data_IF_487708222607
#
_entry.id   IF_487708222607
#
_cell.length_a   1.000
_cell.length_b   1.000
_cell.length_c   1.000
_cell.angle_alpha   90.00
_cell.angle_beta   90.00
_cell.angle_gamma   90.00
#
_symmetry.space_group_name_H-M   'P 1'
#
loop_
_entity.id
_entity.type
_entity.pdbx_description
1 polymer ?
#
# COMPACT_ATOMS: atom_id res chain seq x y z
N UNK A 1 6.95 1.66 -24.03
CA UNK A 1 6.97 0.47 -23.43
C UNK A 1 6.40 0.80 -22.42
N UNK A 2 6.04 -0.48 -22.19
CA UNK A 2 5.00 -0.16 -20.66
C UNK A 2 5.74 -0.26 -19.50
N UNK A 3 5.60 0.38 -18.42
CA UNK A 3 6.76 0.79 -17.48
C UNK A 3 5.97 0.33 -15.84
N UNK A 4 6.11 0.01 -15.20
CA UNK A 4 5.87 -0.15 -13.74
C UNK A 4 6.14 1.28 -12.85
N UNK A 5 5.40 1.51 -12.06
CA UNK A 5 5.29 2.43 -10.89
C UNK A 5 4.98 2.02 -9.57
N UNK A 6 5.75 2.86 -8.91
CA UNK A 6 4.75 2.48 -7.22
C UNK A 6 4.42 3.73 -7.11
N UNK A 7 3.08 4.09 -6.32
CA UNK A 7 2.68 4.62 -5.51
C UNK A 7 2.41 4.67 -4.09
N UNK A 8 2.98 5.42 -2.91
CA UNK A 8 2.88 5.36 -1.78
C UNK A 8 1.97 6.43 -1.25
N UNK A 9 0.65 6.16 -0.88
CA UNK A 9 0.25 7.20 -0.01
C UNK A 9 0.60 7.95 1.35
N UNK A 10 1.03 8.69 1.37
CA UNK A 10 1.82 8.94 2.86
C UNK A 10 0.99 10.60 3.59
N UNK A 11 -0.34 10.83 3.21
CA UNK A 11 -0.86 11.78 3.10
C UNK A 11 -1.48 11.57 5.00
N UNK A 12 -1.57 10.70 5.41
CA UNK A 12 -2.64 10.28 6.74
C UNK A 12 -2.30 10.79 7.92
N UNK A 13 -2.54 11.13 8.70
CA UNK A 13 -2.33 12.09 9.77
C UNK A 13 -1.71 10.33 11.26
N UNK A 14 -2.25 9.05 10.92
CA UNK A 14 -1.82 7.97 11.73
C UNK A 14 -3.01 8.25 13.24
N UNK A 15 -3.91 8.56 13.20
CA UNK A 15 -4.57 9.20 14.52
C UNK A 15 -4.31 7.72 15.31
N UNK A 16 -4.65 6.63 14.98
CA UNK A 16 -4.94 5.33 15.50
C UNK A 16 -4.11 5.59 16.65
N UNK A 17 -2.96 5.73 16.36
CA UNK A 17 -1.16 5.79 16.96
C UNK A 17 -1.45 6.43 18.41
N UNK A 18 -2.02 7.48 18.48
CA UNK A 18 -2.09 8.38 19.89
C UNK A 18 -1.02 9.65 19.85
N UNK A 19 0.05 9.16 18.81
CA UNK A 19 0.77 10.00 18.98
C UNK A 19 1.01 11.31 17.79
N UNK A 20 1.73 12.17 18.27
CA UNK A 20 1.64 13.97 17.90
C UNK A 20 2.43 13.66 16.29
N UNK A 21 3.34 12.73 16.30
CA UNK A 21 4.00 12.18 15.03
C UNK A 21 2.92 11.28 14.22
N UNK A 22 3.22 11.76 12.70
CA UNK A 22 1.90 11.01 12.05
C UNK A 22 2.84 9.86 11.70
N UNK A 23 2.24 8.71 11.55
CA UNK A 23 2.31 7.39 11.75
C UNK A 23 3.67 7.13 10.45
N UNK A 24 3.80 7.29 9.76
CA UNK A 24 5.00 6.94 9.14
C UNK A 24 6.24 8.04 8.89
N UNK A 25 6.17 8.88 10.09
CA UNK A 25 7.76 9.43 10.04
C UNK A 25 8.11 8.72 11.60
N UNK A 26 6.98 7.75 12.37
CA UNK A 26 7.54 7.42 13.15
C UNK A 26 9.01 6.01 13.35
N UNK A 27 9.65 6.17 14.48
CA UNK A 27 11.14 5.84 14.50
C UNK A 27 10.63 4.41 13.83
N UNK A 28 11.31 3.58 13.20
CA UNK A 28 11.24 1.98 13.31
C UNK A 28 12.37 1.42 12.96
N UNK A 29 13.57 0.53 13.46
CA UNK A 29 14.81 0.33 13.37
C UNK A 29 15.70 1.20 12.65
N UNK A 30 15.53 2.46 13.36
CA UNK A 30 16.56 3.12 12.96
C UNK A 30 15.79 4.65 12.03
N UNK A 31 15.52 4.23 11.30
CA UNK A 31 14.82 5.17 9.85
C UNK A 31 13.21 5.35 10.23
N UNK A 32 12.65 6.40 9.19
CA UNK A 32 11.11 6.11 9.69
C UNK A 32 10.55 5.39 9.33
N UNK A 33 9.38 5.06 9.28
CA UNK A 33 8.57 3.64 8.91
C UNK A 33 8.79 3.66 7.59
N UNK A 34 8.15 4.99 6.66
CA UNK A 34 7.93 4.75 5.10
C UNK A 34 9.59 4.74 4.37
N UNK A 35 10.52 5.10 5.25
CA UNK A 35 11.64 4.34 4.35
C UNK A 35 11.48 3.05 4.22
N UNK A 36 11.57 2.21 5.19
CA UNK A 36 11.61 0.42 4.82
C UNK A 36 10.68 0.31 3.34
N UNK A 37 9.23 1.08 3.19
CA UNK A 37 8.76 0.63 1.87
C UNK A 37 9.67 1.42 0.74
N UNK A 38 10.53 2.35 0.92
CA UNK A 38 10.97 2.67 -0.15
C UNK A 38 11.95 2.63 -0.51
N UNK A 39 12.88 1.72 0.23
CA UNK A 39 13.72 1.46 0.37
C UNK A 39 13.63 -0.01 -0.50
N UNK A 40 12.42 -1.09 -0.61
CA UNK A 40 12.71 -1.75 -1.29
C UNK A 40 11.63 -1.62 -2.66
N UNK A 41 11.42 -0.73 -2.80
CA UNK A 41 10.48 0.14 -4.02
C UNK A 41 11.51 0.33 -4.88
N UNK A 42 12.36 1.17 -4.14
CA UNK A 42 13.05 2.09 -5.38
C UNK A 42 14.45 0.97 -5.61
N UNK A 43 14.76 0.01 -4.95
CA UNK A 43 15.77 -0.68 -5.29
C UNK A 43 15.09 -2.00 -6.71
N UNK A 44 13.90 -1.86 -6.52
CA UNK A 44 13.63 -3.26 -7.41
C UNK A 44 13.65 -2.37 -9.19
N UNK A 45 14.39 -3.23 -9.58
CA UNK A 45 14.80 -2.93 -10.97
C UNK A 45 13.83 -2.86 -12.27
N UNK A 46 12.45 -3.42 -11.60
CA UNK A 46 11.13 -3.45 -12.69
C UNK A 46 10.86 -2.01 -12.15
N UNK A 47 10.74 -1.41 -11.11
CA UNK A 47 9.98 -0.18 -11.07
C UNK A 47 10.87 1.32 -11.72
N UNK A 48 10.05 1.75 -12.82
CA UNK A 48 10.86 2.83 -12.95
C UNK A 48 10.86 4.30 -12.25
N UNK A 49 9.65 4.58 -11.58
CA UNK A 49 9.64 5.82 -10.65
C UNK A 49 8.70 5.47 -9.48
N UNK A 50 8.86 5.89 -8.38
CA UNK A 50 8.27 5.85 -6.63
C UNK A 50 7.49 7.23 -6.59
N UNK A 51 6.56 7.09 -6.70
CA UNK A 51 5.65 8.38 -5.92
C UNK A 51 5.16 8.57 -4.46
N UNK A 52 5.59 9.23 -4.08
CA UNK A 52 5.08 9.33 -2.68
C UNK A 52 4.25 10.66 -2.21
N UNK A 53 3.03 10.90 -2.04
CA UNK A 53 2.05 10.99 -2.41
C UNK A 53 1.66 12.19 -0.84
N UNK A 54 2.42 13.07 -0.05
CA UNK A 54 2.29 13.91 0.77
C UNK A 54 1.20 14.95 1.48
N UNK A 55 0.45 14.84 2.32
CA UNK A 55 -0.43 16.19 2.33
C UNK A 55 0.43 17.37 1.85
N UNK A 56 -0.88 18.34 1.67
CA UNK A 56 -0.10 19.63 1.53
C UNK A 56 0.01 19.87 2.75
N UNK A 57 1.40 20.73 2.23
CA UNK A 57 2.41 21.48 3.71
C UNK A 57 3.05 20.54 4.49
N UNK A 58 3.05 19.07 3.67
CA UNK A 58 3.99 18.17 4.52
C UNK A 58 5.33 18.60 4.47
N UNK A 59 5.95 19.05 5.88
CA UNK A 59 7.63 19.74 5.84
C UNK A 59 8.33 18.76 6.55
N UNK A 60 7.60 17.16 7.34
CA UNK A 60 8.10 16.34 7.95
C UNK A 60 8.99 15.39 6.99
N UNK A 61 8.45 15.02 5.86
CA UNK A 61 8.86 14.67 4.86
C UNK A 61 10.63 15.22 4.61
N UNK A 62 11.00 16.63 4.70
CA UNK A 62 12.07 17.26 3.97
C UNK A 62 13.11 16.66 5.56
N UNK A 63 12.76 16.76 6.54
CA UNK A 63 13.55 16.56 7.34
C UNK A 63 14.61 14.89 7.88
N UNK A 64 14.45 14.43 6.61
CA UNK A 64 15.15 13.15 6.60
C UNK A 64 15.99 13.15 5.11
N UNK A 65 17.05 12.56 5.20
CA UNK A 65 18.03 12.58 3.53
C UNK A 65 17.43 11.03 2.76
N UNK A 66 16.40 11.58 1.63
CA UNK A 66 16.62 10.71 0.28
C UNK A 66 17.41 10.47 -0.91
N UNK A 67 18.24 11.61 -0.60
CA UNK A 67 19.11 11.43 -1.93
C UNK A 67 19.48 9.90 -2.27
N UNK A 68 19.46 9.03 -1.49
CA UNK A 68 19.97 7.78 -2.04
C UNK A 68 19.22 7.25 -2.99
N UNK A 69 17.99 7.65 -3.29
CA UNK A 69 17.03 7.24 -4.03
C UNK A 69 16.86 8.10 -5.67
N UNK A 70 17.80 9.10 -5.42
CA UNK A 70 17.76 10.08 -6.59
C UNK A 70 17.08 10.39 -7.66
N UNK A 71 16.79 10.33 -8.70
CA UNK A 71 15.33 10.77 -9.81
C UNK A 71 14.10 10.13 -9.31
N UNK A 72 14.77 8.64 -9.27
CA UNK A 72 13.52 7.72 -9.28
C UNK A 72 12.80 7.72 -8.00
N UNK A 73 12.65 8.57 -7.17
CA UNK A 73 12.18 8.64 -5.75
C UNK A 73 11.58 10.32 -6.14
N UNK A 74 10.00 10.24 -6.23
CA UNK A 74 9.28 11.66 -6.74
C UNK A 74 8.39 11.88 -5.57
N UNK A 75 8.33 13.07 -5.13
CA UNK A 75 7.56 13.68 -4.21
C UNK A 75 6.15 14.29 -4.89
N UNK A 76 4.87 14.16 -4.28
CA UNK A 76 3.86 14.93 -4.99
C UNK A 76 2.93 15.17 -3.33
N UNK A 77 2.83 17.09 -3.31
CA UNK A 77 2.28 17.18 -2.50
C UNK A 77 0.59 17.79 -2.75
N UNK A 78 0.04 16.65 -2.97
CA UNK A 78 -1.53 16.74 -3.26
C UNK A 78 -2.45 15.79 -2.82
N UNK A 79 -1.97 15.26 -1.15
CA UNK A 79 -2.79 14.38 -0.56
C UNK A 79 -4.27 15.11 -0.27
N UNK A 80 -4.85 13.60 -0.29
CA UNK A 80 -6.59 14.39 0.34
C UNK A 80 -6.99 13.76 1.34
N UNK A 81 -8.29 14.01 2.00
CA UNK A 81 -8.34 13.68 3.61
C UNK A 81 -8.89 12.64 3.86
N UNK A 82 -8.98 11.69 2.14
CA UNK A 82 -9.33 9.84 2.63
C UNK A 82 -8.11 9.35 1.86
N UNK A 83 -7.32 8.29 2.00
CA UNK A 83 -6.63 7.62 1.58
C UNK A 83 -6.89 7.00 0.08
N UNK A 84 -8.12 6.83 -0.52
CA UNK A 84 -8.59 6.93 -1.88
C UNK A 84 -8.30 8.34 -2.55
N UNK A 85 -9.20 9.06 -1.88
CA UNK A 85 -8.75 11.02 -2.59
C UNK A 85 -7.02 11.18 -2.60
N UNK A 86 -6.14 10.66 -2.08
CA UNK A 86 -4.75 10.48 -2.03
C UNK A 86 -4.03 9.82 -2.91
N UNK A 87 -4.61 8.42 -3.32
CA UNK A 87 -4.14 7.99 -4.31
C UNK A 87 -4.96 8.14 -5.65
N UNK A 88 -5.95 8.54 -5.87
CA UNK A 88 -6.50 9.20 -6.74
C UNK A 88 -5.86 10.61 -7.59
N UNK A 89 -5.23 11.53 -6.81
CA UNK A 89 -4.86 12.87 -6.71
C UNK A 89 -3.61 12.93 -7.35
N UNK A 90 -2.67 11.58 -6.24
CA UNK A 90 -1.26 11.17 -6.51
C UNK A 90 -1.26 10.54 -8.21
N UNK A 91 -2.07 9.52 -9.02
CA UNK A 91 -2.43 9.25 -10.13
C UNK A 91 -2.50 10.21 -11.05
N UNK A 92 -3.65 11.50 -10.42
CA UNK A 92 -3.46 12.58 -11.79
C UNK A 92 -2.29 13.80 -11.69
N UNK A 93 -1.40 13.55 -10.76
CA UNK A 93 -0.14 14.29 -10.63
C UNK A 93 0.94 13.89 -11.03
N UNK A 94 1.04 12.59 -11.18
CA UNK A 94 1.98 11.11 -11.55
C UNK A 94 1.98 11.24 -12.93
N UNK A 95 0.85 11.62 -13.91
CA UNK A 95 0.73 11.91 -14.99
C UNK A 95 1.13 10.62 -16.20
N UNK A 96 0.93 9.89 -15.23
CA UNK A 96 1.56 7.80 -15.83
C UNK A 96 0.58 7.65 -17.43
N UNK A 97 0.90 6.78 -18.17
CA UNK A 97 0.30 6.96 -19.66
C UNK A 97 -1.06 5.60 -18.76
N UNK A 98 -1.75 5.62 -19.38
CA UNK A 98 -2.56 5.02 -18.98
C UNK A 98 -2.44 3.40 -18.74
N UNK A 99 -1.75 2.63 -20.16
CA UNK A 99 -1.31 1.27 -20.03
C UNK A 99 -0.59 0.99 -19.03
N UNK A 100 0.96 2.27 -18.22
CA UNK A 100 1.37 1.62 -17.54
C UNK A 100 0.58 1.07 -16.00
N UNK A 101 2.10 0.29 -15.71
CA UNK A 101 1.26 -0.27 -14.24
C UNK A 101 1.35 0.46 -13.06
N UNK A 102 0.85 0.71 -11.92
CA UNK A 102 0.81 1.23 -10.91
C UNK A 102 0.58 0.40 -9.88
N UNK A 103 1.42 0.22 -8.67
CA UNK A 103 1.85 -0.48 -8.03
C UNK A 103 1.04 0.37 -6.57
N UNK A 104 0.10 0.06 -5.92
CA UNK A 104 -0.11 1.02 -4.81
C UNK A 104 -0.19 0.41 -3.33
N UNK A 105 1.07 1.22 -2.67
CA UNK A 105 1.73 0.41 -1.36
C UNK A 105 1.35 1.57 -0.20
N UNK A 106 0.99 0.71 0.80
CA UNK A 106 0.57 1.74 1.95
C UNK A 106 1.99 1.45 2.88
N UNK A 107 2.38 3.22 2.85
CA UNK A 107 3.29 3.62 4.20
C UNK A 107 3.45 2.55 5.24
N UNK A 108 2.45 2.25 5.68
CA UNK A 108 2.21 1.81 7.03
C UNK A 108 2.97 0.05 6.51
N UNK A 109 3.35 -0.35 5.74
CA UNK A 109 3.37 -2.08 5.41
C UNK A 109 5.42 -2.01 5.07
N UNK A 110 5.97 -1.84 6.35
CA UNK A 110 7.35 -1.51 6.18
C UNK A 110 8.22 -2.54 5.96
N UNK A 111 7.48 -4.07 6.52
CA UNK A 111 7.66 -5.35 6.04
C UNK A 111 7.50 -5.81 4.36
N UNK A 112 7.44 -5.12 3.42
CA UNK A 112 7.30 -5.71 2.10
C UNK A 112 8.86 -6.28 1.60
N UNK A 113 9.06 -6.98 0.72
CA UNK A 113 10.41 -7.56 0.28
C UNK A 113 10.55 -7.95 -1.34
N UNK A 114 11.55 -7.60 -2.21
CA UNK A 114 11.57 -7.67 -3.30
C UNK A 114 10.90 -8.92 -3.46
N UNK A 115 10.93 -9.97 -2.78
CA UNK A 115 10.29 -11.61 -3.10
C UNK A 115 8.13 -11.24 -3.56
N UNK A 116 8.32 -10.30 -2.77
CA UNK A 116 6.51 -9.96 -3.03
C UNK A 116 6.45 -8.94 -3.95
N UNK A 117 6.61 -8.11 -4.35
CA UNK A 117 7.21 -7.81 -5.72
C UNK A 117 7.70 -8.11 -6.97
N UNK A 118 8.43 -9.37 -6.62
CA UNK A 118 9.08 -10.23 -7.98
C UNK A 118 7.57 -10.93 -7.92
N UNK A 119 6.96 -11.63 -7.41
CA UNK A 119 5.68 -12.53 -7.40
C UNK A 119 4.57 -11.65 -8.02
N UNK A 120 4.51 -10.15 -7.55
CA UNK A 120 3.31 -9.64 -7.95
C UNK A 120 3.32 -9.18 -9.14
N UNK A 121 4.33 -8.92 -9.67
CA UNK A 121 4.51 -8.21 -10.75
C UNK A 121 4.56 -9.69 -12.09
N UNK A 122 5.57 -10.40 -11.39
CA UNK A 122 5.43 -11.82 -12.41
C UNK A 122 4.09 -12.62 -12.58
N UNK A 123 2.70 -12.64 -11.58
CA UNK A 123 1.27 -12.76 -11.66
C UNK A 123 0.92 -12.08 -12.57
N UNK A 124 0.69 -10.84 -12.13
CA UNK A 124 0.17 -9.74 -13.36
C UNK A 124 0.63 -9.29 -14.13
N UNK A 125 1.81 -9.20 -14.47
CA UNK A 125 1.81 -8.35 -15.87
C UNK A 125 1.10 -8.35 -17.32
N UNK A 126 0.46 -9.79 -17.14
CA UNK A 126 -0.05 -10.05 -18.67
C UNK A 126 -1.64 -10.28 -17.83
N UNK A 127 -1.95 -9.93 -16.50
CA UNK A 127 -3.34 -10.11 -16.58
C UNK A 127 -4.06 -8.56 -17.09
N UNK A 128 -5.39 -9.34 -17.65
CA UNK A 128 -6.43 -7.98 -18.32
C UNK A 128 -6.55 -7.14 -17.04
N UNK A 129 -6.87 -7.72 -15.66
CA UNK A 129 -7.30 -6.63 -14.64
C UNK A 129 -6.61 -6.00 -13.92
N UNK A 130 -5.44 -7.26 -13.18
CA UNK A 130 -4.60 -6.74 -12.22
C UNK A 130 -5.11 -7.32 -11.01
N UNK A 131 -4.10 -6.97 -10.22
CA UNK A 131 -4.61 -7.63 -8.64
C UNK A 131 -4.29 -7.42 -7.12
N UNK A 132 -4.16 -7.67 -6.26
CA UNK A 132 -3.51 -7.57 -5.17
C UNK A 132 -2.61 -8.88 -4.34
N UNK A 133 -1.77 -8.49 -3.85
CA UNK A 133 -1.31 -9.04 -2.73
C UNK A 133 -2.28 -9.63 -1.31
N UNK A 134 -2.20 -10.60 -1.50
CA UNK A 134 -3.52 -11.21 -0.03
C UNK A 134 -3.22 -12.64 0.65
N UNK A 135 -3.29 -12.90 1.83
CA UNK A 135 -3.43 -14.37 2.34
C UNK A 135 -4.83 -14.77 2.64
N UNK A 136 -4.81 -16.07 2.52
CA UNK A 136 -6.30 -16.68 3.18
C UNK A 136 -6.25 -16.42 4.38
N UNK A 137 -7.32 -16.14 4.83
CA UNK A 137 -7.54 -16.14 6.67
C UNK A 137 -7.59 -17.54 7.30
N UNK A 138 -6.52 -16.75 8.16
CA UNK A 138 -5.86 -18.32 9.04
C UNK A 138 -6.58 -18.67 10.57
N UNK A 139 -7.36 -17.32 11.13
CA UNK A 139 -8.11 -17.68 12.10
C UNK A 139 -9.66 -17.73 11.65
N UNK A 140 -10.97 -18.31 12.73
CA UNK A 140 -11.75 -18.57 12.89
C UNK A 140 -12.46 -17.13 12.84
N UNK A 141 -13.13 -16.19 11.92
CA UNK A 141 -14.17 -15.18 11.69
C UNK A 141 -15.54 -14.97 12.47
N UNK A 142 -15.21 -14.22 13.10
CA UNK A 142 -16.96 -14.11 13.74
C UNK A 142 -17.40 -12.39 13.52
N UNK A 143 -18.89 -12.50 13.09
CA UNK A 143 -19.11 -11.58 12.75
C UNK A 143 -20.23 -11.03 13.67
N UNK A 144 -19.84 -9.95 14.47
CA UNK A 144 -20.46 -9.53 15.86
C UNK A 144 -21.48 -8.70 15.13
N UNK A 145 -22.88 -7.96 15.96
CA UNK A 145 -23.31 -6.93 16.55
C UNK A 145 -22.79 -5.68 16.99
N UNK A 146 -23.55 -4.55 16.96
CA UNK A 146 -23.10 -3.61 17.48
C UNK A 146 -23.18 -3.38 19.44
N UNK A 147 -23.16 -4.45 19.59
CA UNK A 147 -22.57 -4.80 21.22
C UNK A 147 -21.67 -5.79 21.79
N UNK A 148 -21.33 -6.28 20.55
CA UNK A 148 -19.92 -6.50 20.59
C UNK A 148 -20.42 -8.31 20.71
N UNK A 149 -21.66 -8.94 20.53
CA UNK A 149 -21.93 -9.87 21.18
C UNK A 149 -21.89 -10.80 19.00
N UNK A 150 -21.46 -12.24 19.66
CA UNK A 150 -21.08 -13.36 18.19
C UNK A 150 -22.43 -14.08 17.69
N UNK A 151 -22.75 -12.95 16.48
CA UNK A 151 -23.91 -13.20 15.02
C UNK A 151 -24.09 -14.68 14.89
N UNK A 152 -22.64 -14.95 14.04
CA UNK A 152 -22.37 -16.35 13.81
C UNK A 152 -20.82 -16.14 13.61
N UNK A 153 -20.75 -17.53 12.95
CA UNK A 153 -18.95 -17.94 12.67
C UNK A 153 -19.36 -17.65 11.24
N UNK A 154 -18.23 -16.76 10.68
CA UNK A 154 -18.08 -16.96 9.00
C UNK A 154 -17.32 -17.83 7.80
N UNK A 155 -17.71 -18.86 7.40
CA UNK A 155 -16.64 -19.77 6.47
C UNK A 155 -15.76 -18.73 6.12
N UNK A 156 -14.25 -19.07 6.22
CA UNK A 156 -13.08 -18.46 5.98
C UNK A 156 -12.34 -19.30 4.55
N UNK A 157 -13.10 -20.32 3.85
CA UNK A 157 -12.55 -21.27 3.39
C UNK A 157 -12.03 -20.34 2.36
N UNK A 158 -13.05 -19.16 1.61
CA UNK A 158 -12.80 -18.48 0.73
C UNK A 158 -12.90 -16.75 0.90
N UNK A 159 -12.37 -16.58 2.38
CA UNK A 159 -11.78 -15.37 2.46
C UNK A 159 -9.97 -14.82 3.25
N UNK A 160 -10.20 -13.84 2.22
CA UNK A 160 -8.70 -13.39 2.31
C UNK A 160 -8.56 -11.96 2.75
N UNK A 161 -7.61 -11.97 3.39
CA UNK A 161 -6.63 -10.76 4.21
C UNK A 161 -5.97 -9.93 2.92
N UNK A 162 -6.77 -8.88 2.15
CA UNK A 162 -6.16 -8.03 1.45
C UNK A 162 -4.46 -7.52 1.85
N UNK A 163 -3.94 -7.18 1.25
CA UNK A 163 -2.53 -6.68 1.54
C UNK A 163 -1.99 -5.30 0.17
N UNK A 164 -0.92 -4.76 0.63
CA UNK A 164 -0.51 -4.27 -1.02
C UNK A 164 0.99 -4.62 -1.06
N UNK A 165 1.74 -4.36 -2.11
CA UNK A 165 1.04 -3.56 -2.98
C UNK A 165 -0.32 -3.76 -3.89
N UNK A 166 -0.94 -3.29 -4.25
CA UNK A 166 -2.21 -3.80 -5.19
C UNK A 166 -1.57 -3.15 -6.61
N UNK A 167 -1.45 -3.85 -7.48
CA UNK A 167 -1.10 -3.36 -8.84
C UNK A 167 -2.39 -3.60 -10.23
N UNK A 168 -2.53 -2.36 -10.84
CA UNK A 168 -3.16 -2.03 -11.81
C UNK A 168 -2.50 -1.21 -12.78
N UNK A 169 -3.30 -1.11 -14.37
CA UNK A 169 -3.23 0.05 -15.08
C UNK A 169 -3.48 0.91 -14.75
N UNK A 170 -2.86 2.18 -14.94
CA UNK A 170 -3.00 3.38 -14.83
C UNK A 170 -4.27 4.23 -14.94
N UNK A 171 -4.62 3.91 -16.56
CA UNK A 171 -5.99 4.28 -16.91
C UNK A 171 -7.02 3.60 -15.94
N UNK A 172 -7.13 2.66 -15.95
CA UNK A 172 -8.31 1.49 -15.38
C UNK A 172 -8.13 2.03 -13.51
N UNK A 173 -7.30 1.86 -13.08
CA UNK A 173 -6.93 2.77 -11.70
C UNK A 173 -7.96 4.11 -11.69
N UNK A 174 -7.48 4.62 -12.50
CA UNK A 174 -8.08 6.21 -12.34
C UNK A 174 -9.23 5.98 -12.72
N UNK A 175 -9.97 5.56 -13.21
CA UNK A 175 -11.38 5.47 -13.94
C UNK A 175 -12.36 4.62 -12.51
N UNK A 176 -11.66 3.87 -11.87
CA UNK A 176 -12.34 3.07 -10.63
C UNK A 176 -12.50 3.89 -9.58
N UNK A 177 -11.60 4.74 -9.28
CA UNK A 177 -11.27 6.08 -8.52
C UNK A 177 -12.63 7.07 -8.45
N UNK A 178 -13.02 7.47 -9.88
CA UNK A 178 -13.64 8.24 -10.53
C UNK A 178 -15.12 7.90 -10.21
N UNK A 179 -15.57 6.97 -9.66
CA UNK A 179 -16.80 6.47 -9.35
C UNK A 179 -17.19 6.95 -7.82
N UNK A 180 -18.32 7.41 -8.09
CA UNK A 180 -18.85 7.77 -6.70
C UNK A 180 -19.28 6.35 -5.46
N UNK A 181 -18.13 6.84 -4.14
CA UNK A 181 -18.45 5.69 -3.41
C UNK A 181 -17.31 5.95 -2.13
N UNK A 182 -17.49 5.09 -1.32
CA UNK A 182 -16.23 4.98 -0.18
C UNK A 182 -15.54 3.88 -0.58
N UNK A 183 -14.36 3.88 -0.94
CA UNK A 183 -13.13 2.67 -1.42
C UNK A 183 -12.53 2.46 0.01
N UNK A 184 -12.22 1.07 0.41
CA UNK A 184 -11.34 1.03 1.29
C UNK A 184 -9.74 0.60 0.80
N UNK A 185 -9.85 -0.05 -0.46
CA UNK A 185 -8.48 0.11 -1.19
C UNK A 185 -8.71 -0.05 -2.48
N UNK A 186 -7.58 -0.24 -3.22
CA UNK A 186 -7.93 -0.53 -4.64
C UNK A 186 -8.72 -1.46 -5.92
N UNK A 187 -8.44 -2.65 -4.63
CA UNK A 187 -8.93 -3.79 -5.62
C UNK A 187 -10.77 -3.13 -5.27
N UNK A 188 -10.77 -3.10 -4.13
CA UNK A 188 -13.24 -2.68 -4.16
C UNK A 188 -13.24 -1.58 -4.89
N UNK A 189 -12.40 -0.39 -5.26
CA UNK A 189 -12.93 0.69 -6.32
C UNK A 189 -12.76 0.01 -7.68
N UNK A 190 -12.16 -1.49 -8.27
CA UNK A 190 -11.59 -1.85 -9.47
C UNK A 190 -13.12 -3.03 -9.50
N UNK A 191 -13.44 -3.51 -8.17
CA UNK A 191 -14.74 -4.63 -7.96
C UNK A 191 -15.88 -3.78 -8.17
N UNK A 192 -16.24 -2.48 -8.38
CA UNK A 192 -17.56 -1.68 -8.48
C UNK A 192 -17.64 -1.06 -10.40
N UNK A 193 -16.24 -1.25 -10.71
CA UNK A 193 -16.46 -1.20 -12.33
C UNK A 193 -16.92 -3.20 -12.69
N UNK A 194 -18.03 -4.17 -11.86
CA UNK A 194 -18.01 -5.18 -12.58
C UNK A 194 -16.67 -6.09 -12.80
N UNK A 195 -15.30 -5.46 -12.54
CA UNK A 195 -14.40 -6.22 -12.79
C UNK A 195 -14.15 -7.44 -11.63
N UNK A 196 -13.00 -8.50 -11.62
CA UNK A 196 -12.45 -9.73 -10.90
C UNK A 196 -11.04 -9.08 -10.34
N UNK A 197 -10.66 -8.40 -9.96
CA UNK A 197 -9.21 -8.42 -9.42
C UNK A 197 -8.52 -10.03 -8.42
N UNK A 198 -7.00 -9.90 -9.65
CA UNK A 198 -6.50 -11.64 -9.19
C UNK A 198 -5.77 -11.03 -7.97
N UNK A 199 -5.96 -12.60 -7.04
CA UNK A 199 -5.67 -12.49 -5.79
C UNK A 199 -3.96 -12.99 -5.47
N UNK A 200 -3.08 -12.72 -5.09
CA UNK A 200 -1.32 -13.18 -5.78
C UNK A 200 -1.11 -13.42 -4.25
N UNK A 201 -0.12 -14.89 -3.79
CA UNK A 201 0.03 -14.90 -2.51
C UNK A 201 1.29 -13.62 -2.30
N UNK A 202 0.44 -13.67 -0.69
CA UNK A 202 1.38 -12.99 0.14
C UNK A 202 1.97 -13.55 1.14
N UNK A 203 2.43 -13.23 2.21
CA UNK A 203 2.95 -13.95 3.62
C UNK A 203 2.23 -12.98 4.71
N UNK A 204 2.25 -13.51 6.00
CA UNK A 204 1.79 -12.85 7.03
C UNK A 204 2.90 -11.71 7.68
N UNK A 205 3.83 -11.93 7.21
CA UNK A 205 4.94 -10.81 7.32
C UNK A 205 4.94 -9.56 6.82
N UNK A 206 4.08 -9.24 5.91
CA UNK A 206 3.26 -8.19 4.90
C UNK A 206 2.35 -7.43 5.59
N UNK A 207 2.45 -7.35 7.04
CA UNK A 207 1.29 -6.91 7.99
C UNK A 207 1.57 -5.75 7.86
N UNK A 208 0.23 -4.78 8.28
CA UNK A 208 0.08 -3.43 8.36
C UNK A 208 0.28 -3.22 9.90
N UNK A 209 1.08 -1.97 9.95
CA UNK A 209 1.18 -1.71 11.56
C UNK A 209 0.15 -0.55 11.58
N UNK A 210 -0.92 -1.08 12.70
CA UNK A 210 -1.99 -0.57 13.10
C UNK A 210 -2.06 0.17 14.24
N UNK A 211 -1.47 -0.68 15.54
CA UNK A 211 -1.30 -0.33 16.61
C UNK A 211 0.15 -0.68 17.33
N UNK A 212 0.31 -0.20 18.43
CA UNK A 212 1.44 0.08 18.84
C UNK A 212 2.32 -1.32 19.06
N UNK A 213 1.99 -2.23 19.34
CA UNK A 213 2.12 -3.55 19.45
C UNK A 213 3.09 -4.44 18.41
N UNK A 214 2.04 -3.44 16.76
CA UNK A 214 2.81 -4.07 15.47
C UNK A 214 4.24 -3.27 15.26
N UNK A 215 4.21 -2.68 15.70
CA UNK A 215 5.77 -2.00 15.75
C UNK A 215 7.19 -2.72 16.26
N UNK A 216 7.04 -3.76 17.36
CA UNK A 216 7.76 -4.34 17.81
C UNK A 216 8.02 -5.21 17.05
N UNK A 217 6.68 -5.72 16.47
CA UNK A 217 7.08 -6.76 15.66
C UNK A 217 7.52 -6.86 13.77
N UNK A 218 7.49 -5.73 13.56
CA UNK A 218 8.02 -5.26 12.76
C UNK A 218 9.51 -5.07 12.69
N UNK A 219 9.77 -3.90 13.76
CA UNK A 219 10.90 -4.21 14.28
C UNK A 219 11.82 -4.88 14.48
N UNK A 220 11.78 -6.29 14.83
CA UNK A 220 12.16 -7.96 15.02
C UNK A 220 12.43 -8.55 13.52
N UNK A 221 11.39 -7.88 12.60
CA UNK A 221 11.25 -9.35 11.09
C UNK A 221 12.68 -8.18 10.29
N UNK A 222 12.40 -7.04 10.72
CA UNK A 222 13.32 -6.32 10.14
C UNK A 222 14.87 -6.05 10.22
N UNK A 223 15.26 -6.33 11.90
CA UNK A 223 16.64 -6.56 11.83
C UNK A 223 17.09 -7.86 12.00
N UNK A 224 16.03 -8.70 11.58
CA UNK A 224 16.64 -10.07 11.22
C UNK A 224 16.90 -10.07 9.98
N UNK A 225 16.39 -9.68 9.19
CA UNK A 225 16.49 -9.62 7.54
C UNK A 225 18.06 -8.70 6.93
N UNK A 226 18.65 -8.00 8.39
CA UNK A 226 19.96 -7.43 7.99
C UNK A 226 20.86 -8.24 8.35
N UNK A 227 20.77 -9.17 8.84
CA UNK A 227 21.69 -10.41 9.68
C UNK A 227 22.20 -11.04 8.34
#
# INVERSE_FOLDING_TARGET
>A
MTEFHALVPAAGSGARMGQELPKQYLPLAGQPMIAHALNILCASPDISTVFVVLAPGDELFHNHDWSRFGDKLQTLYCGGELRSDTVRNGLIASELEPDDWVLVHDAARPCLTQAHLARLIADLRNDEVGGILAIPAADTLKRADEHQRILRTENREQLWQAQTPQMFRAGLLAQALQQAGSFTDESSAVEALGLQPKLVIGDTSNFKVTYPQDMLLAELLLTQREK
#
